data_IF_981148936819
#
_entry.id   IF_981148936819
#
_cell.length_a   1.000
_cell.length_b   1.000
_cell.length_c   1.000
_cell.angle_alpha   90.00
_cell.angle_beta   90.00
_cell.angle_gamma   90.00
#
_symmetry.space_group_name_H-M   'P 1'
#
loop_
_entity.id
_entity.type
_entity.pdbx_description
1 polymer ?
#
# COMPACT_ATOMS: atom_id res chain seq x y z
N UNK A 1 11.72 8.28 0.20
CA UNK A 1 11.40 8.77 -1.34
C UNK A 1 11.78 7.31 -2.50
N UNK A 2 11.26 6.78 -2.71
CA UNK A 2 11.31 5.38 -3.57
C UNK A 2 12.88 5.90 -4.46
N UNK A 3 13.66 4.81 -4.94
CA UNK A 3 14.28 5.14 -5.51
C UNK A 3 13.84 4.67 -7.20
N UNK A 4 14.95 5.74 -8.20
CA UNK A 4 14.50 5.19 -9.59
C UNK A 4 14.44 4.21 -9.99
N UNK A 5 14.45 2.60 -9.62
CA UNK A 5 14.50 1.35 -10.43
C UNK A 5 13.14 1.17 -9.97
N UNK A 6 12.63 1.73 -8.85
CA UNK A 6 11.21 1.23 -7.93
C UNK A 6 10.48 1.92 -9.07
N UNK A 7 10.37 3.05 -9.25
CA UNK A 7 9.41 4.00 -9.64
C UNK A 7 9.44 3.43 -11.57
N UNK A 8 10.00 2.78 -11.60
CA UNK A 8 10.42 2.10 -13.01
C UNK A 8 9.25 0.96 -13.07
N UNK A 9 9.64 -0.39 -12.01
CA UNK A 9 8.80 -1.01 -11.67
C UNK A 9 7.37 -0.71 -11.52
N UNK A 10 6.98 0.51 -11.21
CA UNK A 10 6.02 0.79 -10.97
C UNK A 10 5.17 1.14 -12.11
N UNK A 11 5.94 2.12 -13.29
CA UNK A 11 5.64 2.54 -14.13
C UNK A 11 5.38 1.66 -15.48
N UNK A 12 6.36 0.23 -15.52
CA UNK A 12 6.07 -0.62 -15.91
C UNK A 12 4.94 -1.64 -15.96
N UNK A 13 4.43 -2.07 -14.88
CA UNK A 13 3.08 -2.25 -13.97
C UNK A 13 1.96 -1.18 -14.85
N UNK A 14 1.96 -0.11 -14.24
CA UNK A 14 0.93 0.86 -15.16
C UNK A 14 0.71 0.55 -16.36
N UNK A 15 2.12 0.40 -17.17
CA UNK A 15 1.55 0.29 -18.63
C UNK A 15 0.66 -0.88 -19.13
N UNK A 16 0.45 -1.83 -18.56
CA UNK A 16 -0.22 -2.98 -18.21
C UNK A 16 -2.02 -2.76 -18.55
N UNK A 17 -2.71 -1.45 -17.76
CA UNK A 17 -3.69 -1.13 -17.48
C UNK A 17 -3.47 0.24 -18.61
N UNK A 18 -2.75 0.98 -18.88
CA UNK A 18 -2.74 1.93 -19.69
C UNK A 18 -2.83 1.84 -21.12
N UNK A 19 -2.19 0.50 -21.84
CA UNK A 19 -2.91 0.10 -23.19
C UNK A 19 -3.96 -0.14 -23.06
N UNK A 20 -4.50 -0.60 -22.35
CA UNK A 20 -6.35 -1.04 -22.72
C UNK A 20 -7.25 0.42 -22.44
N UNK A 21 -6.97 1.26 -21.77
CA UNK A 21 -7.85 2.57 -21.61
C UNK A 21 -8.15 2.89 -22.93
N UNK A 22 -9.45 2.89 -23.02
CA UNK A 22 -9.92 3.45 -24.73
C UNK A 22 -11.31 4.08 -24.56
N UNK A 23 -11.97 4.57 -25.27
CA UNK A 23 -13.29 5.06 -24.99
C UNK A 23 -14.02 4.52 -25.82
N UNK A 24 -15.59 3.81 -25.52
CA UNK A 24 -15.95 2.87 -25.59
C UNK A 24 -17.56 3.57 -26.16
N UNK A 25 -18.53 3.33 -26.99
CA UNK A 25 -19.39 4.22 -27.28
C UNK A 25 -20.84 3.30 -26.89
N UNK A 26 -21.68 4.02 -26.15
CA UNK A 26 -22.84 3.84 -25.41
C UNK A 26 -24.39 4.34 -25.67
N UNK A 27 -25.00 3.78 -25.00
CA UNK A 27 -26.28 4.04 -25.84
C UNK A 27 -26.58 5.84 -24.88
N UNK A 28 -25.98 6.21 -24.35
CA UNK A 28 -25.90 7.51 -23.36
C UNK A 28 -24.87 8.64 -23.90
N UNK A 29 -24.06 8.12 -25.25
CA UNK A 29 -22.52 8.76 -25.40
C UNK A 29 -21.41 8.17 -25.11
N UNK A 30 -20.38 8.65 -24.52
CA UNK A 30 -19.21 7.97 -24.57
C UNK A 30 -18.76 8.03 -23.62
N UNK A 31 -18.14 6.18 -23.03
CA UNK A 31 -17.78 6.26 -21.81
C UNK A 31 -16.17 5.54 -21.73
N UNK A 32 -15.38 5.84 -20.47
CA UNK A 32 -14.35 4.93 -20.35
C UNK A 32 -14.51 3.38 -20.20
N UNK A 33 -13.98 3.08 -21.38
CA UNK A 33 -13.98 1.48 -21.44
C UNK A 33 -11.80 1.33 -21.18
N UNK A 34 -11.72 0.36 -20.05
CA UNK A 34 -11.01 -0.77 -20.21
C UNK A 34 -11.07 -1.98 -20.48
N UNK A 35 -9.91 -1.71 -21.43
CA UNK A 35 -9.60 -3.33 -22.42
C UNK A 35 -8.75 -3.88 -21.73
N UNK A 36 -8.99 -4.33 -20.69
CA UNK A 36 -7.94 -5.18 -19.81
C UNK A 36 -8.14 -6.57 -19.96
N UNK A 37 -7.43 -7.29 -20.68
CA UNK A 37 -7.15 -8.73 -20.92
C UNK A 37 -8.01 -9.62 -19.15
N UNK A 38 -9.01 -9.97 -19.10
CA UNK A 38 -9.50 -10.42 -17.37
C UNK A 38 -8.92 -11.78 -17.25
N UNK A 39 -8.06 -12.08 -18.72
CA UNK A 39 -7.77 -13.45 -18.19
C UNK A 39 -6.18 -13.53 -17.89
N UNK A 40 -5.88 -12.24 -17.86
CA UNK A 40 -4.07 -12.13 -17.57
C UNK A 40 -4.03 -12.03 -16.17
N UNK A 41 -2.86 -13.31 -15.46
CA UNK A 41 -2.97 -13.15 -14.21
C UNK A 41 -1.57 -11.63 -14.31
N UNK A 42 -1.67 -11.10 -14.76
CA UNK A 42 -0.93 -9.78 -14.62
C UNK A 42 -2.10 -8.40 -14.49
N UNK A 43 -3.05 -8.55 -14.51
CA UNK A 43 -4.16 -7.59 -14.13
C UNK A 43 -4.31 -7.28 -12.78
N UNK A 44 -4.21 -8.48 -11.39
CA UNK A 44 -4.83 -7.66 -9.89
C UNK A 44 -3.35 -6.86 -9.73
N UNK A 45 -2.16 -7.44 -10.36
CA UNK A 45 -1.10 -6.32 -10.05
C UNK A 45 -1.05 -4.93 -10.54
N UNK A 46 -1.67 -4.81 -11.81
CA UNK A 46 -1.45 -3.59 -12.16
C UNK A 46 -2.97 -2.82 -11.60
N UNK A 47 -3.94 -2.90 -11.42
CA UNK A 47 -4.79 -2.80 -10.34
C UNK A 47 -3.81 -2.25 -8.94
N UNK A 48 -3.20 -3.21 -8.24
CA UNK A 48 -2.24 -2.51 -6.82
C UNK A 48 -1.31 -1.28 -7.56
N UNK A 49 -0.87 -1.68 -8.70
CA UNK A 49 -0.16 -0.69 -8.87
C UNK A 49 -0.62 0.67 -9.16
N UNK A 50 -1.94 0.75 -9.94
CA UNK A 50 -2.61 1.80 -9.96
C UNK A 50 -2.71 3.05 -8.29
N UNK A 51 -3.59 1.48 -7.84
CA UNK A 51 -4.36 2.12 -6.17
C UNK A 51 -2.48 3.04 -5.43
N UNK A 52 -1.68 1.97 -5.91
CA UNK A 52 -0.12 2.27 -5.28
C UNK A 52 0.67 4.03 -6.06
N UNK A 53 0.04 4.16 -7.16
CA UNK A 53 0.78 5.48 -7.90
C UNK A 53 -0.28 6.46 -7.30
N UNK A 54 -1.94 6.06 -7.67
CA UNK A 54 -2.58 7.29 -6.98
C UNK A 54 -2.32 7.15 -5.49
N UNK A 55 -2.24 6.86 -4.39
CA UNK A 55 -1.63 7.29 -3.23
C UNK A 55 -0.59 7.68 -3.10
N UNK A 56 0.40 7.67 -4.08
CA UNK A 56 1.61 8.29 -3.77
C UNK A 56 1.79 9.48 -4.60
N UNK A 57 1.07 10.08 -5.21
CA UNK A 57 0.66 11.00 -5.97
C UNK A 57 -0.60 12.22 -5.17
N UNK A 58 -1.10 11.66 -3.98
CA UNK A 58 -1.88 12.15 -3.28
C UNK A 58 -1.24 12.78 -1.96
N UNK A 59 -1.97 13.66 -1.15
CA UNK A 59 -1.56 14.11 0.11
C UNK A 59 -1.59 12.81 1.14
N UNK A 60 -2.59 11.51 0.54
CA UNK A 60 -2.12 10.90 1.52
C UNK A 60 -1.30 10.04 1.73
N UNK A 61 -0.18 9.92 1.16
CA UNK A 61 1.21 9.48 0.95
C UNK A 61 1.91 10.10 2.13
N UNK A 62 1.41 10.92 2.61
CA UNK A 62 2.21 11.35 4.27
C UNK A 62 1.42 10.03 5.54
N UNK A 63 0.92 9.70 4.99
CA UNK A 63 0.35 9.17 5.86
C UNK A 63 0.78 7.69 5.94
N UNK A 64 1.25 7.22 5.07
CA UNK A 64 2.13 6.02 4.91
C UNK A 64 3.34 5.78 5.85
N UNK A 65 2.70 4.97 6.87
CA UNK A 65 3.55 4.85 8.08
C UNK A 65 4.53 2.90 7.47
N UNK A 66 6.07 2.71 8.41
CA UNK A 66 6.17 1.55 8.57
C UNK A 66 6.32 0.72 9.71
N UNK A 67 6.01 -0.54 10.17
CA UNK A 67 5.81 -0.94 11.32
C UNK A 67 6.87 -0.70 12.25
N UNK A 68 6.57 0.26 13.03
CA UNK A 68 7.51 0.02 14.00
C UNK A 68 7.94 -1.04 15.38
N UNK A 69 7.73 -2.02 14.52
CA UNK A 69 8.38 -3.58 15.20
C UNK A 69 9.97 -4.01 15.26
N UNK A 70 10.64 -3.67 16.36
CA UNK A 70 11.94 -3.35 16.37
C UNK A 70 12.58 -4.86 15.88
N UNK A 71 11.91 -5.94 15.87
CA UNK A 71 11.88 -7.31 15.23
C UNK A 71 12.40 -7.05 13.52
N UNK A 72 11.68 -6.19 12.90
CA UNK A 72 12.19 -6.07 11.21
C UNK A 72 10.95 -6.70 10.78
N UNK A 73 9.48 -6.13 11.39
CA UNK A 73 8.07 -6.56 10.77
C UNK A 73 8.21 -5.59 9.41
N UNK A 74 8.57 -4.19 8.92
CA UNK A 74 8.99 -3.65 8.24
C UNK A 74 8.19 -3.41 7.26
N UNK A 75 6.71 -3.75 7.16
CA UNK A 75 5.75 -3.71 6.32
C UNK A 75 4.80 -2.15 6.31
N UNK A 76 4.49 -1.82 5.50
CA UNK A 76 3.85 -0.40 5.36
C UNK A 76 2.46 -0.54 5.91
N UNK A 77 1.69 0.19 5.85
CA UNK A 77 0.30 0.54 6.37
C UNK A 77 0.37 1.81 5.56
N UNK A 78 -1.46 2.82 5.98
CA UNK A 78 -1.99 3.53 5.45
C UNK A 78 -2.67 4.06 7.39
N UNK A 79 -1.88 5.25 7.42
CA UNK A 79 -2.35 5.62 8.87
C UNK A 79 -4.16 6.70 9.01
N UNK A 80 -4.35 5.56 8.99
CA UNK A 80 -6.29 5.95 9.03
C UNK A 80 -7.17 6.11 10.60
N UNK A 81 -5.96 6.76 11.51
CA UNK A 81 -6.54 7.14 12.54
C UNK A 81 -6.90 8.40 13.04
N UNK A 82 -7.50 8.73 14.03
CA UNK A 82 -8.22 10.45 13.70
C UNK A 82 -6.78 11.27 13.96
N UNK A 83 -5.79 10.88 14.84
CA UNK A 83 -4.51 11.09 14.93
C UNK A 83 -3.43 11.54 14.86
N UNK A 84 -3.37 10.38 13.34
CA UNK A 84 -1.99 10.11 13.14
C UNK A 84 -0.74 9.69 13.80
N UNK A 85 -1.57 8.48 14.49
CA UNK A 85 -1.15 8.09 15.98
C UNK A 85 -0.78 6.44 15.90
N UNK A 86 -0.99 5.69 14.42
CA UNK A 86 -0.88 4.64 14.22
C UNK A 86 1.05 4.49 13.99
N UNK A 87 1.03 3.36 14.58
CA UNK A 87 2.85 2.75 14.82
C UNK A 87 3.22 1.26 14.27
N UNK A 88 2.04 0.03 14.35
CA UNK A 88 2.03 -1.10 14.23
C UNK A 88 1.16 -1.08 12.49
N UNK A 89 1.62 -2.12 11.60
CA UNK A 89 0.88 -2.88 10.55
C UNK A 89 -0.30 -3.45 11.28
N UNK A 90 -0.79 -3.36 12.51
CA UNK A 90 -1.55 -4.34 13.03
C UNK A 90 -1.34 -4.07 14.27
N UNK A 91 -2.56 -3.81 15.38
CA UNK A 91 -2.45 -3.24 16.21
C UNK A 91 -2.70 -5.01 17.12
N UNK A 92 -3.39 -5.93 16.92
CA UNK A 92 -3.68 -6.85 17.62
C UNK A 92 -2.59 -7.72 17.69
N UNK A 93 -1.69 -7.64 16.37
CA UNK A 93 -0.25 -8.82 16.02
C UNK A 93 0.85 -7.43 16.33
N UNK A 94 1.47 -7.58 15.66
CA UNK A 94 2.45 -6.56 16.00
C UNK A 94 2.48 -5.06 17.37
N UNK A 95 1.26 -4.69 17.15
CA UNK A 95 1.17 -3.81 18.50
C UNK A 95 1.18 -5.19 19.77
N UNK A 96 0.55 -5.83 20.24
CA UNK A 96 0.25 -6.57 21.10
C UNK A 96 1.94 -7.25 21.01
N UNK A 97 2.22 -7.94 20.25
CA UNK A 97 3.73 -8.28 20.31
C UNK A 97 5.33 -7.04 20.94
N UNK A 98 4.75 -6.05 20.38
CA UNK A 98 5.27 -5.37 21.14
C UNK A 98 5.62 -4.74 22.65
N UNK A 99 3.89 -4.85 22.97
CA UNK A 99 3.85 -4.87 24.42
C UNK A 99 3.98 -5.33 25.35
N UNK A 100 3.88 -7.03 24.62
CA UNK A 100 4.58 -7.71 25.36
C UNK A 100 6.00 -7.56 25.81
N UNK A 101 6.63 -7.68 24.83
CA UNK A 101 8.48 -7.82 24.56
C UNK A 101 8.47 -6.57 25.76
N UNK A 102 8.04 -5.34 25.93
CA UNK A 102 8.66 -4.33 26.56
C UNK A 102 7.61 -4.42 27.87
N UNK A 103 6.86 -5.54 28.42
CA UNK A 103 6.31 -6.04 29.90
C UNK A 103 7.73 -7.11 30.36
N UNK A 104 8.20 -7.63 29.47
CA UNK A 104 9.16 -9.18 29.61
C UNK A 104 10.08 -8.50 30.21
N UNK A 105 10.72 -7.53 29.26
CA UNK A 105 11.91 -6.96 29.46
C UNK A 105 12.00 -6.06 31.05
N UNK A 106 10.81 -5.48 31.12
CA UNK A 106 10.73 -4.42 32.74
C UNK A 106 10.39 -5.54 33.97
N UNK A 107 9.90 -6.74 33.66
CA UNK A 107 9.48 -7.78 34.65
C UNK A 107 11.08 -8.72 35.02
N UNK A 108 11.59 -8.56 34.05
CA UNK A 108 13.26 -9.48 33.75
C UNK A 108 14.25 -8.32 34.69
N UNK A 109 14.24 -7.04 34.08
CA UNK A 109 15.15 -6.37 35.05
C UNK A 109 14.75 -5.89 36.73
N UNK A 110 13.93 -6.37 36.93
CA UNK A 110 12.98 -6.13 38.62
C UNK A 110 13.36 -7.42 39.19
N UNK A 111 14.31 -8.44 38.40
CA UNK A 111 14.71 -10.03 39.19
C UNK A 111 16.59 -9.29 39.48
#
# INVERSE_FOLDING_TARGET
MPAEPDMDELNQSLSKISSGAGIRHSARGFEWAWNVDKDSLDMPIALVALSAAELLVSAERERVGQCADERGCGWLFLDTSKNHSRRWCDSKDCGNRDRQHRYYERTRGQA
#
